data_IF_184969214380
#
_entry.id   IF_184969214380
#
_cell.length_a   1.000
_cell.length_b   1.000
_cell.length_c   1.000
_cell.angle_alpha   90.00
_cell.angle_beta   90.00
_cell.angle_gamma   90.00
#
_symmetry.space_group_name_H-M   'P 1'
#
loop_
_entity.id
_entity.type
_entity.pdbx_description
1 polymer ?
#
# COMPACT_ATOMS: atom_id res chain seq x y z
N UNK A 1 -14.28 -5.69 1.92
CA UNK A 1 -14.15 -7.22 3.32
C UNK A 1 -12.32 -6.71 3.27
N UNK A 2 -12.45 -6.50 4.68
CA UNK A 2 -10.97 -6.21 5.04
C UNK A 2 -10.33 -7.74 5.32
N UNK A 3 -9.32 -7.78 4.79
CA UNK A 3 -8.57 -8.89 4.39
C UNK A 3 -6.80 -9.25 4.99
N UNK A 4 -6.19 -10.22 6.06
CA UNK A 4 -5.26 -10.22 6.72
C UNK A 4 -4.06 -10.73 5.19
N UNK A 5 -2.88 -9.87 5.26
CA UNK A 5 -1.96 -10.39 4.17
C UNK A 5 -0.90 -10.54 5.00
N UNK A 6 0.08 -11.11 3.97
CA UNK A 6 1.47 -10.79 4.33
C UNK A 6 2.29 -9.87 3.77
N UNK A 7 3.69 -9.29 3.73
CA UNK A 7 3.90 -8.54 2.98
C UNK A 7 4.72 -8.95 1.66
N UNK A 8 5.02 -10.40 1.09
CA UNK A 8 4.46 -10.52 -0.23
C UNK A 8 3.44 -10.30 -1.06
N UNK A 9 2.35 -10.46 -0.41
CA UNK A 9 1.09 -10.58 -0.75
C UNK A 9 0.37 -8.71 -0.82
N UNK A 10 1.29 -8.24 -0.04
CA UNK A 10 1.26 -6.98 -0.17
C UNK A 10 1.55 -5.74 -0.90
N UNK A 11 3.00 -6.45 -1.34
CA UNK A 11 3.49 -5.62 -2.50
C UNK A 11 2.99 -6.19 -4.07
N UNK A 12 2.69 -7.51 -4.42
CA UNK A 12 1.70 -8.38 -5.17
C UNK A 12 0.77 -6.50 -5.53
N UNK A 13 0.05 -7.04 -4.44
CA UNK A 13 -1.13 -6.02 -4.37
C UNK A 13 -1.06 -4.28 -4.68
N UNK A 14 0.09 -4.46 -4.63
CA UNK A 14 0.68 -2.39 -4.21
C UNK A 14 1.30 -2.54 -5.74
N UNK A 15 1.75 -3.18 -6.44
CA UNK A 15 2.02 -3.23 -7.26
C UNK A 15 0.48 -3.24 -8.56
N UNK A 16 -0.25 -4.14 -8.59
CA UNK A 16 -1.53 -3.94 -9.19
C UNK A 16 -2.35 -3.02 -9.42
N UNK A 17 -1.88 -1.85 -8.21
CA UNK A 17 -2.87 -0.93 -8.24
C UNK A 17 -3.92 -0.99 -7.17
N UNK A 18 -3.55 -1.86 -6.06
CA UNK A 18 -4.38 -1.71 -5.26
C UNK A 18 -4.01 -1.58 -3.39
N UNK A 19 -4.98 -1.18 -2.51
CA UNK A 19 -4.88 -0.44 -1.73
C UNK A 19 -4.02 -1.23 -0.50
N UNK A 20 -3.57 -0.79 -0.35
CA UNK A 20 -3.14 -2.08 1.26
C UNK A 20 -2.33 -1.20 2.35
N UNK A 21 -2.46 -1.76 3.84
CA UNK A 21 -2.69 -0.85 4.99
C UNK A 21 -1.77 -1.60 5.65
N UNK A 22 -1.14 -0.92 6.91
CA UNK A 22 -0.72 -1.56 8.26
C UNK A 22 -1.91 -1.15 9.33
N UNK A 23 -2.64 -0.96 8.77
CA UNK A 23 -3.53 -0.65 10.14
C UNK A 23 -5.18 -1.66 9.26
N UNK A 24 -5.86 -1.97 10.20
CA UNK A 24 -6.82 -3.11 10.09
C UNK A 24 -8.19 -2.37 9.73
N UNK A 25 -7.77 -0.57 9.92
CA UNK A 25 -9.26 0.12 9.64
C UNK A 25 -8.62 0.22 8.22
N UNK A 26 -8.02 0.50 7.42
CA UNK A 26 -7.41 1.03 6.45
C UNK A 26 -7.05 2.55 6.14
N UNK A 27 -6.13 2.49 7.45
CA UNK A 27 -6.22 4.47 7.31
C UNK A 27 -5.02 4.62 8.30
N UNK A 28 -3.91 5.09 7.80
CA UNK A 28 -3.63 5.42 6.23
C UNK A 28 -3.59 4.49 5.62
N UNK A 29 -4.11 4.00 4.33
CA UNK A 29 -3.56 3.38 3.58
C UNK A 29 -2.10 3.96 2.10
N UNK A 30 -1.79 2.87 1.77
CA UNK A 30 -0.58 3.15 0.72
C UNK A 30 -1.13 2.49 -1.06
N UNK A 31 -1.39 3.11 -1.86
CA UNK A 31 -1.90 3.55 -3.07
C UNK A 31 -0.90 3.61 -3.70
N UNK A 32 -0.59 3.04 -5.62
CA UNK A 32 0.12 3.66 -6.78
C UNK A 32 -0.64 4.97 -7.28
N UNK A 33 0.42 5.66 -7.32
CA UNK A 33 -0.23 7.35 -7.92
C UNK A 33 -0.14 7.00 -9.51
N UNK A 34 -0.61 7.93 -10.08
CA UNK A 34 -0.30 8.07 -11.41
C UNK A 34 0.57 7.67 -12.51
N UNK A 35 1.48 8.26 -11.75
CA UNK A 35 2.55 7.90 -12.76
C UNK A 35 3.62 6.60 -11.79
N UNK A 36 2.67 5.69 -11.12
CA UNK A 36 3.47 4.58 -10.53
C UNK A 36 3.94 4.84 -9.61
N UNK A 37 4.46 5.86 -8.34
CA UNK A 37 5.21 5.95 -7.00
C UNK A 37 3.83 5.74 -6.37
N UNK A 38 4.32 4.80 -5.41
CA UNK A 38 3.68 4.73 -4.04
C UNK A 38 3.36 6.08 -3.35
N UNK A 39 2.26 6.53 -2.40
CA UNK A 39 1.52 7.24 -2.24
C UNK A 39 0.93 6.74 -1.11
N UNK A 40 1.16 7.89 0.08
CA UNK A 40 -0.07 7.33 1.31
C UNK A 40 -0.70 8.40 1.45
N UNK A 41 -2.37 7.32 1.72
CA UNK A 41 -3.44 8.30 1.84
C UNK A 41 -3.67 8.55 3.20
N UNK A 42 -4.05 9.63 3.62
CA UNK A 42 -4.08 9.60 5.53
C UNK A 42 -5.78 9.91 5.19
N UNK A 43 -6.29 9.82 6.67
CA UNK A 43 -7.43 9.76 7.35
C UNK A 43 -8.45 10.75 6.14
N UNK A 44 -7.69 11.83 6.17
CA UNK A 44 -8.43 12.96 5.73
C UNK A 44 -8.49 12.99 4.37
N UNK A 45 -7.69 12.62 3.67
CA UNK A 45 -8.05 11.73 1.95
C UNK A 45 -6.84 12.71 1.53
N UNK A 46 -5.73 12.69 2.43
CA UNK A 46 -4.36 14.06 2.18
C UNK A 46 -3.86 13.26 0.94
N UNK A 47 -3.19 13.39 -0.15
CA UNK A 47 -2.46 12.42 -0.54
C UNK A 47 -0.84 13.43 -0.21
N UNK A 48 0.39 11.80 0.39
CA UNK A 48 1.28 11.97 0.82
C UNK A 48 2.35 11.40 0.01
N UNK A 49 3.10 12.09 -1.22
CA UNK A 49 4.11 11.03 -1.42
C UNK A 49 5.22 11.00 -0.52
N UNK A 50 5.34 9.56 -0.61
CA UNK A 50 6.58 8.72 -0.04
C UNK A 50 7.80 9.04 -0.28
N UNK A 51 8.17 8.91 -1.47
CA UNK A 51 9.38 8.89 -1.88
C UNK A 51 9.52 9.54 -3.16
N UNK A 52 10.48 10.07 -2.97
CA UNK A 52 11.20 11.13 -4.04
C UNK A 52 12.28 10.91 -4.93
N UNK A 53 12.70 9.23 -4.81
CA UNK A 53 13.21 8.66 -6.19
C UNK A 53 13.27 6.98 -5.95
N UNK A 54 14.15 6.21 -6.54
CA UNK A 54 14.15 5.00 -6.36
C UNK A 54 14.32 4.10 -5.41
N UNK A 55 15.42 4.47 -5.00
CA UNK A 55 16.31 4.39 -3.64
C UNK A 55 14.86 3.89 -2.67
N UNK A 56 14.53 4.70 -2.59
CA UNK A 56 13.50 4.86 -1.07
C UNK A 56 12.09 3.83 -1.65
N UNK A 57 12.06 3.58 -3.16
CA UNK A 57 10.91 3.09 -3.40
C UNK A 57 11.71 1.17 -2.94
N UNK A 58 12.50 1.37 -3.61
CA UNK A 58 13.04 0.05 -3.19
C UNK A 58 13.48 -0.53 -1.84
N UNK A 59 13.42 0.78 -0.76
CA UNK A 59 13.23 0.67 0.52
C UNK A 59 12.52 0.41 0.78
N UNK A 60 11.23 0.41 0.48
CA UNK A 60 9.64 0.84 0.32
C UNK A 60 9.51 -1.00 0.62
N UNK A 61 9.72 -1.40 -0.52
CA UNK A 61 9.40 -2.76 -1.24
C UNK A 61 9.88 -3.54 -0.22
N UNK A 62 11.18 -3.94 0.57
CA UNK A 62 12.22 -4.38 1.30
C UNK A 62 11.32 -4.45 2.32
N UNK A 63 10.80 -3.65 2.73
CA UNK A 63 9.95 -3.27 4.12
C UNK A 63 8.65 -3.67 4.50
N UNK A 64 8.10 -4.32 3.01
CA UNK A 64 6.73 -4.55 2.90
C UNK A 64 6.94 -6.40 3.18
N UNK A 65 8.39 -6.72 2.56
CA UNK A 65 8.36 -8.16 2.07
C UNK A 65 8.65 -8.10 3.61
N UNK A 66 9.56 -7.46 4.24
CA UNK A 66 9.55 -7.75 6.22
C UNK A 66 8.77 -7.65 7.04
N UNK A 67 7.94 -6.84 6.71
CA UNK A 67 6.72 -6.58 7.61
C UNK A 67 5.77 -7.88 7.60
N UNK A 68 5.25 -7.86 9.22
CA UNK A 68 4.24 -8.91 9.70
C UNK A 68 2.90 -9.29 9.12
N UNK A 69 2.44 -8.38 9.12
CA UNK A 69 0.72 -7.99 8.80
C UNK A 69 0.22 -6.81 8.06
N UNK A 70 -0.06 -7.12 6.83
CA UNK A 70 -0.66 -5.87 6.08
C UNK A 70 -2.21 -6.70 5.78
N UNK A 71 -2.54 -5.50 5.34
CA UNK A 71 -4.42 -5.35 5.36
C UNK A 71 -4.78 -4.94 4.00
N UNK A 72 -5.84 -5.41 3.52
CA UNK A 72 -6.11 -5.12 1.86
C UNK A 72 -7.76 -5.13 1.73
N UNK A 73 -8.37 -4.46 1.50
CA UNK A 73 -9.41 -4.17 1.46
C UNK A 73 -10.03 -4.79 -0.54
N UNK A 74 -10.49 -5.65 -0.51
CA UNK A 74 -11.31 -6.35 -1.19
C UNK A 74 -12.41 -6.01 -2.28
N UNK A 75 -13.46 -5.28 -1.25
CA UNK A 75 -14.43 -4.66 -1.88
C UNK A 75 -14.91 -3.95 -2.55
N UNK A 76 -13.21 -3.06 -2.50
CA UNK A 76 -13.41 -1.79 -3.92
C UNK A 76 -12.52 -2.49 -5.36
N UNK A 77 -12.12 -4.19 -4.96
CA UNK A 77 -11.60 -4.59 -5.75
C UNK A 77 -12.49 -4.94 -6.89
N UNK A 78 -13.18 -4.42 -7.90
CA UNK A 78 -14.61 -5.00 -8.27
C UNK A 78 -13.89 -4.89 -9.94
N UNK A 79 -13.82 -6.06 -10.54
CA UNK A 79 -14.05 -5.41 -11.93
C UNK A 79 -14.19 -6.97 -13.24
#
# INVERSE_FOLDING_TARGET
MIKEINGEQASRLLLRGHRISMHVDMVPYYVLHDNGTPVMINKTGELQPLFSNLDAYVTFLNKLTEEHVWYYDDSGDIT
#
